data_IF_269468756387
#
_entry.id   IF_269468756387
#
_cell.length_a   1.000
_cell.length_b   1.000
_cell.length_c   1.000
_cell.angle_alpha   90.00
_cell.angle_beta   90.00
_cell.angle_gamma   90.00
#
_symmetry.space_group_name_H-M   'P 1'
#
loop_
_entity.id
_entity.type
_entity.pdbx_description
1 polymer ?
#
# COMPACT_ATOMS: atom_id res chain seq x y z
N UNK A 1 -2.15 19.98 6.70
CA UNK A 1 -0.42 19.96 6.98
C UNK A 1 0.61 18.96 6.37
N UNK A 2 1.70 19.69 5.87
CA UNK A 2 2.69 18.61 5.48
C UNK A 2 2.93 17.59 6.06
N UNK A 3 3.67 16.72 5.02
CA UNK A 3 4.30 14.83 5.50
C UNK A 3 5.55 15.08 6.50
N UNK A 4 5.82 15.61 6.18
CA UNK A 4 7.07 15.83 7.89
C UNK A 4 6.37 16.59 9.11
N UNK A 5 4.98 17.38 9.11
CA UNK A 5 4.35 18.06 10.51
C UNK A 5 3.97 16.68 10.76
N UNK A 6 3.26 15.82 9.52
CA UNK A 6 1.92 14.59 9.95
C UNK A 6 3.26 13.58 10.86
N UNK A 7 4.68 13.52 10.20
CA UNK A 7 5.51 12.40 10.69
C UNK A 7 6.00 13.25 12.50
N UNK A 8 5.90 14.27 12.41
CA UNK A 8 6.28 14.51 13.82
C UNK A 8 5.28 14.59 15.22
N UNK A 9 4.13 14.76 14.57
CA UNK A 9 2.83 14.55 15.34
C UNK A 9 2.44 12.94 15.43
N UNK A 10 2.33 12.06 14.62
CA UNK A 10 2.17 10.43 14.60
C UNK A 10 3.42 10.08 15.52
N UNK A 11 4.50 10.73 15.50
CA UNK A 11 5.59 10.74 16.56
C UNK A 11 5.33 11.18 18.46
N UNK A 12 4.80 11.74 17.83
CA UNK A 12 4.66 13.06 19.10
C UNK A 12 3.81 12.03 20.08
N UNK A 13 2.44 11.59 19.60
CA UNK A 13 1.49 10.87 19.80
C UNK A 13 2.28 9.00 20.33
N UNK A 14 2.69 8.43 19.29
CA UNK A 14 3.40 7.73 20.34
C UNK A 14 4.45 7.60 21.34
N UNK A 15 5.28 9.04 21.73
CA UNK A 15 5.96 9.25 22.98
C UNK A 15 5.62 9.29 24.10
N UNK A 16 4.10 10.12 23.56
CA UNK A 16 3.00 9.75 24.42
C UNK A 16 2.63 8.54 25.09
N UNK A 17 3.30 7.57 24.88
CA UNK A 17 2.35 6.20 25.26
C UNK A 17 1.40 5.83 24.33
N UNK A 18 0.78 6.53 23.11
CA UNK A 18 -0.23 6.10 23.08
C UNK A 18 -0.20 5.42 21.45
N UNK A 19 -0.18 3.88 21.04
CA UNK A 19 -0.42 3.71 19.83
C UNK A 19 -0.65 4.48 18.80
N UNK A 20 -0.39 4.57 17.24
CA UNK A 20 -0.87 5.22 16.48
C UNK A 20 -0.93 4.23 14.90
N UNK A 21 -2.66 4.23 14.91
CA UNK A 21 -2.80 3.52 13.57
C UNK A 21 -3.32 4.53 12.62
N UNK A 22 -2.36 4.59 11.67
CA UNK A 22 -2.50 5.66 10.62
C UNK A 22 -3.19 5.30 9.33
N UNK A 23 -3.95 5.87 8.73
CA UNK A 23 -3.79 6.00 7.38
C UNK A 23 -2.95 6.83 6.45
N UNK A 24 -2.41 7.64 7.57
CA UNK A 24 -1.46 8.49 6.02
C UNK A 24 0.07 7.69 5.79
N UNK A 25 0.08 8.33 5.18
CA UNK A 25 1.16 8.19 3.76
C UNK A 25 2.57 8.74 4.59
N UNK A 26 2.62 9.64 5.80
CA UNK A 26 3.95 9.92 6.14
C UNK A 26 4.95 9.02 6.64
N UNK A 27 4.46 7.73 7.33
CA UNK A 27 5.57 6.86 7.60
C UNK A 27 5.35 5.36 7.20
N UNK A 28 4.26 5.41 5.81
CA UNK A 28 4.33 4.40 4.70
C UNK A 28 6.03 3.56 4.89
N UNK A 29 7.27 4.44 4.26
CA UNK A 29 8.62 4.27 3.74
C UNK A 29 9.04 3.97 4.80
N UNK A 30 8.94 4.71 6.23
CA UNK A 30 9.36 4.18 7.88
C UNK A 30 9.91 2.83 7.71
N UNK A 31 11.62 2.96 8.04
CA UNK A 31 11.77 1.72 7.72
C UNK A 31 11.55 0.78 8.93
N UNK A 32 11.60 1.37 10.40
CA UNK A 32 11.25 0.66 11.33
C UNK A 32 9.34 0.34 11.62
N UNK A 33 8.54 0.76 10.72
CA UNK A 33 6.92 1.36 11.24
C UNK A 33 6.35 0.28 10.03
N UNK A 34 5.41 -0.56 10.72
CA UNK A 34 5.00 -1.72 10.08
C UNK A 34 3.66 -0.75 8.91
N UNK A 35 3.78 -1.50 7.72
CA UNK A 35 2.55 -1.22 6.64
C UNK A 35 1.60 -2.40 6.61
N UNK A 36 1.00 -2.55 6.98
CA UNK A 36 0.19 -3.77 7.55
C UNK A 36 -0.98 -3.91 6.36
N UNK A 37 -1.19 -5.26 6.05
CA UNK A 37 -2.58 -5.67 5.86
C UNK A 37 -2.33 -7.50 6.16
N UNK A 38 -3.15 -7.47 6.84
CA UNK A 38 -3.12 -8.53 7.85
C UNK A 38 -2.90 -9.80 7.39
N UNK A 39 -3.79 -10.04 6.16
CA UNK A 39 -3.78 -11.11 5.04
C UNK A 39 -2.47 -11.68 4.39
N UNK A 40 -1.50 -10.91 4.49
CA UNK A 40 -0.24 -10.81 3.49
C UNK A 40 0.65 -11.08 4.29
N UNK A 41 1.06 -9.78 5.82
CA UNK A 41 2.42 -9.71 6.22
C UNK A 41 1.79 -8.95 7.73
N UNK A 42 1.11 -10.07 8.68
CA UNK A 42 0.22 -9.46 9.86
C UNK A 42 1.89 -9.90 10.80
N UNK A 43 2.96 -10.63 10.37
CA UNK A 43 4.54 -10.94 10.86
C UNK A 43 5.63 -9.39 11.13
N UNK A 44 5.41 -8.63 10.24
CA UNK A 44 5.32 -7.33 10.51
C UNK A 44 5.34 -6.51 11.47
N UNK A 45 4.17 -6.38 12.18
CA UNK A 45 4.03 -6.12 13.70
C UNK A 45 5.40 -6.64 14.19
N UNK A 46 5.93 -7.80 14.37
CA UNK A 46 7.32 -7.82 15.02
C UNK A 46 8.71 -6.74 14.76
N UNK A 47 8.37 -6.07 14.08
CA UNK A 47 9.30 -4.63 14.17
C UNK A 47 8.99 -4.13 15.38
N UNK A 48 7.70 -3.94 15.86
CA UNK A 48 7.32 -2.98 17.22
C UNK A 48 8.49 -2.55 17.99
N UNK A 49 9.20 -3.88 18.30
CA UNK A 49 9.91 -3.50 19.60
C UNK A 49 11.18 -2.73 18.80
N UNK A 50 11.69 -2.79 18.04
CA UNK A 50 12.86 -1.94 17.59
C UNK A 50 11.96 -0.74 17.29
N UNK A 51 10.98 -0.55 16.94
CA UNK A 51 10.59 0.86 16.64
C UNK A 51 10.72 1.47 18.16
N UNK A 52 9.81 1.07 19.01
CA UNK A 52 9.63 1.54 20.44
C UNK A 52 10.95 1.85 21.35
N UNK A 53 12.23 0.54 20.84
CA UNK A 53 13.58 1.19 21.40
C UNK A 53 14.53 2.79 21.24
N UNK A 54 13.77 2.78 19.59
CA UNK A 54 14.64 4.28 18.50
C UNK A 54 13.45 5.31 19.12
N UNK A 55 12.26 4.89 19.77
CA UNK A 55 11.36 6.04 19.84
C UNK A 55 11.08 6.46 21.36
N UNK A 56 11.89 5.31 22.23
CA UNK A 56 12.17 5.50 23.67
C UNK A 56 10.69 5.19 24.57
N UNK A 57 9.80 4.16 23.93
CA UNK A 57 8.50 3.95 24.41
C UNK A 57 8.30 2.80 24.89
N UNK A 58 7.36 2.37 25.92
CA UNK A 58 7.17 0.79 26.41
C UNK A 58 5.89 0.42 25.81
N UNK A 59 5.10 1.15 25.45
CA UNK A 59 3.66 1.11 24.80
C UNK A 59 3.66 1.85 23.69
N UNK A 60 4.02 2.83 23.24
CA UNK A 60 3.97 3.67 22.05
C UNK A 60 4.40 3.04 20.58
N UNK A 61 3.35 3.21 20.13
CA UNK A 61 3.97 2.85 18.91
C UNK A 61 3.08 3.60 16.99
N UNK A 62 3.94 3.26 16.22
CA UNK A 62 3.44 3.43 14.99
C UNK A 62 3.26 2.58 13.84
N UNK A 63 1.71 2.30 13.64
CA UNK A 63 1.87 1.54 12.40
C UNK A 63 0.53 1.85 10.87
N UNK A 64 0.67 2.00 10.19
CA UNK A 64 0.16 2.19 9.01
C UNK A 64 -0.72 1.58 7.98
N UNK A 65 -1.84 1.88 7.23
CA UNK A 65 -2.46 1.47 6.59
C UNK A 65 -1.22 1.84 4.79
N UNK A 66 -1.66 0.68 3.92
CA UNK A 66 -1.50 0.67 3.02
C UNK A 66 -2.07 1.91 2.05
N UNK A 67 -2.02 2.26 0.64
CA UNK A 67 -2.53 2.97 -0.03
C UNK A 67 -3.57 2.39 -0.39
N UNK A 68 -4.71 2.87 -0.35
CA UNK A 68 -6.27 2.63 -0.68
C UNK A 68 -6.70 1.49 -1.72
N UNK A 69 -6.12 1.91 -3.42
CA UNK A 69 -6.24 1.20 -4.67
C UNK A 69 -5.30 0.00 -4.18
N UNK A 70 -4.03 -0.32 -3.59
CA UNK A 70 -3.69 -1.27 -3.07
C UNK A 70 -4.47 -2.39 -2.64
N UNK A 71 -5.15 -2.17 -2.40
CA UNK A 71 -6.19 -3.37 -1.33
C UNK A 71 -7.22 -3.53 -2.23
N UNK A 72 -7.52 -3.06 -3.56
CA UNK A 72 -8.15 -4.11 -4.67
C UNK A 72 -7.52 -5.11 -4.84
N UNK A 73 -6.45 -5.03 -5.28
CA UNK A 73 -5.63 -6.27 -5.87
C UNK A 73 -4.69 -6.70 -4.86
N UNK A 74 -3.77 -6.53 -4.50
CA UNK A 74 -2.61 -6.84 -3.49
C UNK A 74 -3.13 -8.39 -3.17
N UNK A 75 -4.23 -8.03 -2.45
CA UNK A 75 -4.76 -9.45 -1.24
C UNK A 75 -4.78 -10.77 -2.85
N UNK A 76 -5.45 -10.30 -3.41
CA UNK A 76 -5.43 -11.24 -4.68
C UNK A 76 -4.68 -11.81 -5.29
N UNK A 77 -3.45 -10.59 -5.11
CA UNK A 77 -2.04 -11.14 -6.15
C UNK A 77 -1.13 -11.92 -5.08
N UNK A 78 -1.14 -11.65 -3.74
CA UNK A 78 -0.75 -12.54 -2.77
C UNK A 78 -0.46 -14.02 -2.92
N UNK A 79 -1.61 -14.83 -3.13
CA UNK A 79 -1.51 -16.47 -3.33
C UNK A 79 -1.16 -16.23 -3.82
N UNK A 80 -0.90 -16.30 -5.44
CA UNK A 80 -0.75 -16.08 -7.07
C UNK A 80 0.48 -16.33 -6.88
N UNK A 81 1.30 -15.00 -5.91
CA UNK A 81 2.67 -14.69 -5.50
C UNK A 81 3.56 -16.18 -4.86
N UNK A 82 2.70 -16.09 -3.73
CA UNK A 82 3.23 -17.46 -3.06
C UNK A 82 3.53 -19.12 -3.47
N UNK A 83 2.33 -19.28 -4.63
CA UNK A 83 2.38 -20.49 -5.26
C UNK A 83 2.96 -20.79 -6.40
N UNK A 84 2.83 -19.98 -7.05
CA UNK A 84 3.58 -19.80 -8.64
C UNK A 84 4.39 -18.47 -9.10
N UNK A 85 5.02 -17.72 -8.03
CA UNK A 85 5.76 -16.80 -8.48
C UNK A 85 5.16 -15.82 -9.48
N UNK A 86 5.10 -13.97 -8.97
CA UNK A 86 4.81 -13.59 -10.00
C UNK A 86 6.09 -12.63 -10.22
N UNK A 87 6.44 -12.52 -11.69
CA UNK A 87 8.59 -11.53 -12.26
C UNK A 87 7.88 -10.57 -12.46
N UNK A 88 6.52 -10.37 -12.95
CA UNK A 88 6.23 -8.97 -13.95
C UNK A 88 4.85 -8.28 -13.26
N UNK A 89 4.02 -7.62 -13.24
CA UNK A 89 2.75 -7.20 -13.19
C UNK A 89 2.53 -5.99 -13.68
N UNK A 90 1.69 -5.28 -14.78
CA UNK A 90 0.92 -3.89 -15.02
C UNK A 90 -0.24 -3.97 -14.25
N UNK A 91 -0.84 -2.70 -13.36
CA UNK A 91 -1.40 -2.56 -12.70
C UNK A 91 -2.06 -0.85 -13.10
N UNK A 92 -3.45 -1.03 -14.16
CA UNK A 92 -4.02 0.07 -14.07
C UNK A 92 -4.56 0.19 -13.12
N UNK A 93 -5.40 1.21 -12.43
CA UNK A 93 -6.46 1.36 -11.15
C UNK A 93 -7.33 2.37 -11.29
N UNK A 94 -8.28 2.25 -11.70
CA UNK A 94 -9.93 3.09 -11.76
C UNK A 94 -10.48 3.44 -10.14
N UNK A 95 -9.62 5.16 -9.83
CA UNK A 95 -9.81 5.36 -8.79
C UNK A 95 -10.96 6.57 -8.34
N UNK A 96 -12.01 5.91 -7.98
CA UNK A 96 -13.08 6.86 -7.34
C UNK A 96 -12.75 8.34 -6.88
N UNK A 97 -13.44 9.33 -6.84
CA UNK A 97 -13.38 10.65 -6.20
C UNK A 97 -13.32 10.84 -4.58
N UNK A 98 -13.97 9.59 -4.31
CA UNK A 98 -13.93 9.75 -2.30
C UNK A 98 -12.25 9.66 -2.36
N UNK A 99 -11.72 9.12 -3.09
CA UNK A 99 -9.84 8.99 -2.64
C UNK A 99 -9.52 10.19 -2.98
N UNK A 100 -9.76 11.35 -3.21
CA UNK A 100 -9.43 12.65 -3.10
C UNK A 100 -9.81 13.47 -2.18
N UNK A 101 -10.67 12.86 -1.57
CA UNK A 101 -11.76 13.51 -0.49
C UNK A 101 -13.29 14.64 -1.38
N UNK A 102 -13.14 14.09 -2.48
CA UNK A 102 -14.06 15.46 -3.34
C UNK A 102 -15.30 14.28 -3.15
N UNK A 103 -16.31 15.61 -4.16
CA UNK A 103 -17.73 14.69 -4.42
C UNK A 103 -18.16 15.35 -6.10
N UNK A 104 -18.79 15.50 -6.52
CA UNK A 104 -19.10 15.60 -7.71
C UNK A 104 -19.12 17.72 -7.92
N UNK A 105 -20.47 17.39 -7.04
CA UNK A 105 -19.99 18.81 -6.63
C UNK A 105 -18.53 20.00 -6.96
N UNK A 106 -17.81 19.35 -6.19
CA UNK A 106 -16.37 19.36 -5.88
C UNK A 106 -15.36 19.46 -6.91
N UNK A 107 -15.58 18.63 -7.93
CA UNK A 107 -14.68 18.02 -8.85
C UNK A 107 -15.70 17.89 -10.33
N UNK A 108 -16.72 18.97 -10.87
CA UNK A 108 -17.30 18.76 -11.86
C UNK A 108 -16.59 18.37 -13.12
N UNK A 109 -15.60 18.71 -12.92
CA UNK A 109 -14.05 18.10 -14.33
C UNK A 109 -14.25 17.11 -14.56
N UNK A 110 -15.01 16.27 -13.55
CA UNK A 110 -14.43 14.37 -13.42
C UNK A 110 -15.75 13.70 -14.95
N UNK A 111 -16.95 14.36 -14.83
CA UNK A 111 -17.78 14.35 -15.13
C UNK A 111 -17.72 14.18 -16.82
N UNK A 112 -17.76 13.01 -17.01
CA UNK A 112 -17.84 12.56 -18.70
C UNK A 112 -16.27 12.70 -18.69
N UNK A 113 -15.26 12.72 -18.17
CA UNK A 113 -13.93 12.52 -18.02
C UNK A 113 -13.50 11.38 -17.57
N UNK A 114 -12.44 11.27 -17.82
CA UNK A 114 -10.91 10.42 -16.71
C UNK A 114 -9.80 11.19 -16.89
N UNK A 115 -9.24 11.09 -15.53
CA UNK A 115 -7.82 11.89 -15.48
C UNK A 115 -7.13 10.74 -15.30
N UNK A 116 -5.98 10.85 -16.61
CA UNK A 116 -5.24 9.74 -16.67
C UNK A 116 -4.03 9.56 -16.11
N UNK A 117 -3.81 10.72 -15.08
CA UNK A 117 -2.76 10.78 -13.58
C UNK A 117 -3.17 11.24 -12.66
N UNK A 118 -2.47 10.70 -11.42
CA UNK A 118 -2.99 11.52 -10.29
C UNK A 118 -0.97 11.40 -9.60
N UNK A 119 -0.55 12.22 -9.20
CA UNK A 119 -0.05 12.70 -8.97
C UNK A 119 0.96 11.80 -7.38
N UNK A 120 1.74 10.99 -7.48
CA UNK A 120 2.22 10.00 -6.91
C UNK A 120 1.64 8.74 -6.56
N UNK A 121 0.88 8.38 -6.96
CA UNK A 121 -0.02 7.34 -7.25
C UNK A 121 0.63 6.22 -7.55
N UNK A 122 1.33 6.36 -8.88
CA UNK A 122 1.85 5.03 -9.49
C UNK A 122 3.12 4.77 -8.94
N UNK A 123 3.84 6.04 -8.17
CA UNK A 123 4.72 5.05 -7.36
C UNK A 123 4.96 4.81 -6.06
N UNK A 124 3.46 4.91 -5.16
CA UNK A 124 2.92 4.00 -3.96
C UNK A 124 2.47 3.10 -4.85
N UNK A 125 1.61 2.71 -6.03
CA UNK A 125 1.46 1.18 -6.25
C UNK A 125 2.25 0.19 -6.86
N UNK A 126 3.68 0.84 -7.61
CA UNK A 126 4.82 0.58 -7.36
C UNK A 126 5.91 -0.27 -6.57
N UNK A 127 5.33 0.72 -5.10
CA UNK A 127 6.69 0.39 -4.36
C UNK A 127 6.09 0.06 -3.06
N UNK A 128 4.81 0.38 -2.66
CA UNK A 128 4.42 -0.01 -1.33
C UNK A 128 4.11 -1.71 -1.14
N UNK A 129 3.60 -2.39 -2.48
CA UNK A 129 3.62 -3.81 -2.64
C UNK A 129 4.87 -4.20 -2.25
N UNK A 130 6.06 -4.03 -2.33
CA UNK A 130 7.41 -4.55 -1.96
C UNK A 130 7.59 -4.42 -0.67
N UNK A 131 7.01 -3.64 -0.12
CA UNK A 131 7.07 -3.16 1.49
C UNK A 131 6.27 -4.18 1.98
N UNK A 132 5.33 -4.85 1.56
CA UNK A 132 3.74 -5.61 1.96
C UNK A 132 4.59 -7.07 1.89
N UNK A 133 5.36 -7.39 1.24
CA UNK A 133 5.60 -8.33 0.07
C UNK A 133 7.94 -8.54 1.14
N UNK A 134 7.77 -7.79 1.82
CA UNK A 134 9.11 -7.89 2.61
C UNK A 134 9.33 -8.80 3.72
N UNK A 135 10.04 -8.30 4.62
CA UNK A 135 10.52 -9.35 5.77
C UNK A 135 11.14 -8.20 6.75
N UNK A 136 10.86 -8.65 8.11
CA UNK A 136 11.59 -7.83 9.25
C UNK A 136 13.22 -8.26 9.12
N UNK A 137 14.10 -7.64 9.35
CA UNK A 137 15.39 -8.13 9.47
C UNK A 137 16.02 -6.75 10.04
N UNK A 138 17.02 -7.36 10.56
CA UNK A 138 17.89 -6.03 11.66
C UNK A 138 16.98 -4.93 11.86
N UNK A 139 15.89 -5.03 12.51
CA UNK A 139 15.06 -3.85 13.01
C UNK A 139 14.86 -2.71 12.06
N UNK A 140 14.71 -3.29 10.70
CA UNK A 140 14.02 -2.44 9.77
C UNK A 140 13.09 -3.46 9.02
N UNK A 141 12.30 -3.35 8.14
CA UNK A 141 11.53 -3.47 7.50
C UNK A 141 12.28 -3.83 5.61
N UNK A 142 13.13 -5.17 5.37
CA UNK A 142 13.76 -4.75 4.06
C UNK A 142 12.68 -5.45 2.82
N UNK A 143 12.55 -4.59 1.52
CA UNK A 143 11.37 -4.38 0.77
C UNK A 143 11.69 -5.72 -0.03
N UNK A 144 10.55 -6.57 -0.66
CA UNK A 144 10.92 -7.29 -1.72
C UNK A 144 11.46 -7.11 -3.20
N UNK A 145 12.87 -7.70 -3.28
CA UNK A 145 13.30 -7.59 -5.03
C UNK A 145 12.82 -7.59 -5.95
N UNK A 146 11.29 -8.28 -6.39
CA UNK A 146 10.39 -8.54 -7.03
C UNK A 146 8.78 -8.52 -6.62
N UNK A 147 7.71 -9.17 -7.35
CA UNK A 147 7.48 -8.20 -8.83
C UNK A 147 8.21 -6.69 -9.67
N UNK A 148 8.81 -6.92 -10.24
CA UNK A 148 8.61 -5.60 -11.44
C UNK A 148 6.87 -5.43 -11.76
N UNK A 149 6.91 -4.12 -10.80
CA UNK A 149 5.32 -3.54 -11.00
C UNK A 149 5.54 -2.50 -11.91
N UNK A 150 4.99 -1.95 -12.63
CA UNK A 150 4.66 -1.02 -13.43
C UNK A 150 3.05 -0.60 -13.58
N UNK A 151 2.86 0.56 -12.88
CA UNK A 151 1.39 1.08 -12.57
C UNK A 151 0.86 2.43 -13.39
N UNK A 152 -0.44 2.25 -13.57
CA UNK A 152 -1.07 3.61 -14.41
C UNK A 152 -2.26 4.16 -13.42
N UNK A 153 -2.37 4.96 -12.76
CA UNK A 153 -3.47 5.71 -12.17
C UNK A 153 -4.10 6.59 -12.58
N UNK A 154 -5.76 5.62 -12.59
CA UNK A 154 -6.97 6.70 -13.39
C UNK A 154 -7.46 6.83 -12.41
N UNK A 155 -8.36 8.65 -12.48
CA UNK A 155 -9.62 8.97 -11.95
C UNK A 155 -10.41 8.95 -12.69
N UNK A 156 -11.24 8.53 -12.29
CA UNK A 156 -12.59 8.22 -13.31
C UNK A 156 -14.16 8.76 -12.13
N UNK A 157 -15.03 8.84 -13.20
CA UNK A 157 -16.29 9.42 -12.85
C UNK A 157 -16.92 8.49 -11.67
N UNK A 158 -16.24 8.06 -11.12
CA UNK A 158 -17.42 7.04 -9.58
C UNK A 158 -16.91 7.77 -8.36
N UNK A 159 -18.54 7.74 -7.94
CA UNK A 159 -18.65 8.31 -6.66
C UNK A 159 -17.38 7.60 -5.16
N UNK A 160 -17.46 6.56 -5.59
CA UNK A 160 -16.78 5.42 -4.42
C UNK A 160 -16.46 3.92 -4.92
N UNK A 161 -15.29 4.00 -4.39
CA UNK A 161 -15.15 2.25 -4.82
C UNK A 161 -13.51 2.47 -6.01
N UNK A 162 -12.61 1.47 -5.58
CA UNK A 162 -11.90 1.58 -6.54
C UNK A 162 -11.61 0.62 -7.31
N UNK A 163 -11.21 -0.18 -8.29
CA UNK A 163 -11.15 -1.21 -9.29
C UNK A 163 -9.72 -1.14 -9.71
N UNK A 164 -8.66 -2.61 -10.17
CA UNK A 164 -7.46 -1.90 -10.67
C UNK A 164 -8.11 -3.32 -11.75
N UNK A 165 -7.47 -3.22 -12.92
CA UNK A 165 -7.01 -4.52 -13.70
C UNK A 165 -5.77 -4.38 -13.62
N UNK A 166 -4.87 -5.99 -14.08
CA UNK A 166 -3.72 -5.97 -13.44
C UNK A 166 -3.71 -7.37 -14.59
N UNK A 167 -2.41 -7.34 -15.06
CA UNK A 167 -1.66 -8.25 -15.82
C UNK A 167 -0.64 -8.59 -15.66
N UNK A 168 -0.65 -10.28 -15.03
CA UNK A 168 0.67 -10.61 -14.33
C UNK A 168 1.39 -11.71 -15.34
N UNK A 169 3.21 -11.49 -15.38
CA UNK A 169 3.60 -12.64 -15.69
C UNK A 169 3.94 -13.54 -14.38
N UNK A 170 3.97 -14.74 -14.69
CA UNK A 170 4.50 -15.29 -13.47
C UNK A 170 5.69 -15.83 -13.55
N UNK A 171 6.20 -16.71 -12.94
CA UNK A 171 8.20 -17.29 -13.51
C UNK A 171 7.84 -18.04 -14.74
N UNK A 172 9.39 -18.61 -15.34
CA UNK A 172 9.13 -19.49 -16.18
C UNK A 172 8.69 -21.09 -15.76
N UNK A 173 7.64 -21.50 -16.05
CA UNK A 173 7.40 -23.26 -16.19
C UNK A 173 5.73 -23.41 -15.52
N UNK A 174 5.49 -21.75 -15.09
CA UNK A 174 4.28 -21.44 -14.13
C UNK A 174 3.37 -21.65 -15.18
N UNK A 175 2.12 -22.54 -15.48
CA UNK A 175 1.18 -21.55 -16.15
C UNK A 175 -0.43 -22.08 -15.47
N UNK A 176 -0.90 -21.50 -15.39
CA UNK A 176 -2.27 -21.55 -14.88
C UNK A 176 -3.35 -22.78 -15.50
N UNK A 177 -4.16 -23.34 -14.85
CA UNK A 177 -4.69 -24.64 -15.47
C UNK A 177 -5.99 -24.37 -15.70
N UNK A 178 -6.72 -23.32 -15.16
CA UNK A 178 -8.05 -22.83 -14.99
C UNK A 178 -8.55 -21.60 -14.64
N UNK A 179 -9.07 -20.48 -15.33
CA UNK A 179 -9.17 -18.88 -14.99
C UNK A 179 -10.54 -19.13 -14.27
N UNK A 180 -11.04 -20.46 -14.09
CA UNK A 180 -12.90 -20.64 -13.54
C UNK A 180 -12.83 -20.67 -12.22
N UNK A 181 -11.83 -20.64 -11.26
CA UNK A 181 -11.69 -21.14 -9.58
C UNK A 181 -10.47 -20.86 -9.33
N UNK A 182 -10.55 -19.17 -9.21
CA UNK A 182 -9.58 -18.32 -8.73
C UNK A 182 -10.18 -17.91 -7.17
#
# INVERSE_FOLDING_TARGET
MKKDEIKALEEAYAKAECPVVSNNSAHRFTPDVPMVVPEINADHIDIIPAQRKRLGTKRGFIAVKSNCSLQSYVPALHPLMKDFGVSKALVCTYQAISGAGKTFDRMPEIIDNVIPYIGGEEEKSEQEPLKLWGRVENGRIVKAEGPAITAQCFRVACQDGHMAAVFMKFKDGCKPVSYTHL
#
